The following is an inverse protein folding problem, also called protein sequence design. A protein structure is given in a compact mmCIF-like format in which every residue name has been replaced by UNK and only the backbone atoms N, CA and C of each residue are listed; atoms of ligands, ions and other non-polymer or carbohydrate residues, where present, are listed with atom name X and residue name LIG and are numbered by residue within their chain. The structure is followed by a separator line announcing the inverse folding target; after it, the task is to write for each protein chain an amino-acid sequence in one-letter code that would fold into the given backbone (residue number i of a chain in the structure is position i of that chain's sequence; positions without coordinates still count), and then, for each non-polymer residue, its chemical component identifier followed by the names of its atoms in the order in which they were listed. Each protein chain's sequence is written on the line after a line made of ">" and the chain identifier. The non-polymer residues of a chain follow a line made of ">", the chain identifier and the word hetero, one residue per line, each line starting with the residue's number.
data_IF_259827020748
#
_entry.id   IF_259827020748
#
_cell.length_a   1.000
_cell.length_b   1.000
_cell.length_c   1.000
_cell.angle_alpha   90.00
_cell.angle_beta   90.00
_cell.angle_gamma   90.00
#
_symmetry.space_group_name_H-M   'P 1'
#
loop_
_entity.id
_entity.type
_entity.pdbx_description
1 polymer ?
#
# COMPACT_ATOMS: atom_id res chain seq x y z
N UNK A 1 -22.03 -11.24 18.60
CA UNK A 1 -20.44 -10.97 19.25
C UNK A 1 -19.41 -12.29 18.43
N UNK A 2 -18.68 -11.78 17.36
CA UNK A 2 -17.79 -12.69 17.07
C UNK A 2 -16.71 -13.00 17.60
N UNK A 3 -16.37 -13.41 18.76
CA UNK A 3 -14.99 -13.87 18.76
C UNK A 3 -14.05 -14.71 17.83
N UNK A 4 -13.78 -13.37 17.29
CA UNK A 4 -12.07 -14.08 16.13
C UNK A 4 -11.53 -14.95 17.66
N UNK A 5 -10.93 -16.00 17.30
CA UNK A 5 -9.74 -16.58 17.33
C UNK A 5 -8.53 -15.97 16.82
N UNK A 6 -8.07 -15.12 17.89
CA UNK A 6 -6.52 -14.39 17.18
C UNK A 6 -5.32 -15.65 16.86
N UNK A 7 -5.60 -16.23 15.51
CA UNK A 7 -4.79 -17.19 14.95
C UNK A 7 -4.02 -16.66 14.21
N UNK A 8 -2.83 -16.11 14.81
CA UNK A 8 -1.56 -15.29 13.86
C UNK A 8 -0.83 -17.03 12.84
N UNK A 9 -0.98 -16.89 11.51
CA UNK A 9 -0.21 -17.66 10.69
C UNK A 9 0.55 -17.15 9.73
N UNK A 10 1.87 -17.70 9.49
CA UNK A 10 2.96 -16.92 8.92
C UNK A 10 3.90 -18.46 8.06
N UNK A 11 3.99 -17.99 6.76
CA UNK A 11 5.16 -19.03 6.11
C UNK A 11 6.30 -17.66 5.82
N UNK A 12 7.21 -19.04 5.18
CA UNK A 12 8.49 -17.95 5.11
C UNK A 12 9.01 -18.42 3.91
N UNK A 13 9.14 -17.20 3.14
CA UNK A 13 9.54 -17.27 1.85
C UNK A 13 11.04 -16.81 1.52
N UNK A 14 12.08 -17.45 1.60
CA UNK A 14 13.40 -17.19 1.02
C UNK A 14 14.07 -16.02 2.34
N UNK A 15 14.74 -15.30 1.88
CA UNK A 15 15.60 -14.21 2.79
C UNK A 15 15.18 -12.70 2.12
N UNK A 16 14.16 -12.73 1.46
CA UNK A 16 13.58 -11.07 0.86
C UNK A 16 12.38 -11.15 1.72
N UNK A 17 12.35 -9.53 1.60
CA UNK A 17 10.96 -8.99 2.35
C UNK A 17 9.57 -8.96 1.47
N UNK A 18 8.47 -9.63 1.51
CA UNK A 18 7.45 -10.07 0.90
C UNK A 18 6.82 -8.98 1.33
N UNK A 19 6.31 -7.30 0.38
CA UNK A 19 5.69 -6.50 0.93
C UNK A 19 4.42 -6.18 0.59
N UNK A 20 3.70 -7.11 -0.35
CA UNK A 20 2.28 -7.15 -0.92
C UNK A 20 1.76 -8.27 -1.23
N UNK A 21 0.60 -9.10 -1.02
CA UNK A 21 0.43 -10.21 -1.00
C UNK A 21 -1.08 -9.75 -1.72
N UNK A 22 -1.97 -10.61 -3.12
CA UNK A 22 -3.19 -10.43 -3.53
C UNK A 22 -3.36 -11.91 -3.67
N UNK A 23 -4.10 -11.83 -3.58
CA UNK A 23 -5.42 -13.12 -4.18
C UNK A 23 -5.17 -13.24 -5.73
N UNK A 24 -5.78 -14.34 -6.15
CA UNK A 24 -5.39 -14.28 -7.88
C UNK A 24 -6.82 -14.83 -8.12
N UNK A 25 -7.62 -13.85 -8.76
CA UNK A 25 -8.85 -13.92 -9.28
C UNK A 25 -9.17 -15.20 -10.02
N UNK A 26 -10.07 -16.55 -9.20
CA UNK A 26 -10.62 -17.46 -9.69
C UNK A 26 -9.65 -18.66 -8.71
N UNK A 27 -8.73 -18.46 -8.45
CA UNK A 27 -7.84 -19.20 -7.78
C UNK A 27 -8.03 -19.25 -6.13
N UNK A 28 -8.00 -20.27 -5.61
CA UNK A 28 -8.50 -20.26 -3.91
C UNK A 28 -7.43 -19.49 -3.02
N UNK A 29 -6.33 -20.91 -3.46
CA UNK A 29 -5.00 -20.81 -2.61
C UNK A 29 -3.84 -20.27 -3.37
N UNK A 30 -4.46 -19.17 -4.48
CA UNK A 30 -3.04 -19.01 -5.17
C UNK A 30 -3.32 -17.43 -5.21
N UNK A 31 -1.95 -16.70 -4.62
CA UNK A 31 -1.24 -15.30 -4.49
C UNK A 31 -0.06 -14.99 -4.77
N UNK A 32 -0.50 -13.93 -5.76
CA UNK A 32 0.35 -12.92 -6.13
C UNK A 32 1.03 -12.38 -4.96
N UNK A 33 2.60 -12.17 -4.95
CA UNK A 33 3.15 -11.92 -4.02
C UNK A 33 4.69 -11.29 -4.41
N UNK A 34 5.07 -10.10 -3.89
CA UNK A 34 6.74 -9.49 -3.68
C UNK A 34 7.93 -10.52 -3.51
N UNK A 35 8.93 -10.60 -3.73
CA UNK A 35 10.09 -10.97 -3.14
C UNK A 35 10.92 -10.04 -3.35
N UNK A 36 11.65 -8.93 -2.71
CA UNK A 36 12.38 -8.12 -2.81
C UNK A 36 11.66 -7.29 -4.02
N UNK A 37 12.35 -6.84 -5.17
CA UNK A 37 12.28 -6.42 -6.87
C UNK A 37 11.34 -7.41 -7.53
N UNK A 38 11.39 -8.68 -7.17
CA UNK A 38 10.36 -9.87 -8.02
C UNK A 38 8.88 -10.21 -7.78
N UNK A 39 8.16 -10.45 -8.70
CA UNK A 39 6.61 -10.58 -8.52
C UNK A 39 6.58 -12.09 -8.88
N UNK A 40 5.86 -12.99 -7.96
CA UNK A 40 5.92 -14.19 -7.67
C UNK A 40 4.32 -14.77 -7.63
N UNK A 41 4.51 -16.29 -7.70
CA UNK A 41 2.81 -16.74 -7.67
C UNK A 41 3.48 -17.93 -6.68
N UNK A 42 2.97 -18.03 -5.37
CA UNK A 42 2.53 -18.92 -4.40
C UNK A 42 1.10 -19.53 -4.54
N UNK A 43 1.29 -20.69 -3.66
CA UNK A 43 0.36 -21.48 -3.32
C UNK A 43 0.33 -21.77 -1.60
N UNK A 44 -0.78 -21.60 -1.37
CA UNK A 44 -0.41 -21.16 0.49
C UNK A 44 -2.34 -21.51 0.53
N UNK A 45 -2.27 -22.87 2.17
CA UNK A 45 -3.45 -22.14 2.39
C UNK A 45 -3.46 -21.67 3.50
N UNK A 46 -2.89 -20.52 3.73
CA UNK A 46 -3.39 -19.62 4.78
C UNK A 46 -2.89 -20.01 6.51
N UNK A 47 -2.19 -21.34 6.38
CA UNK A 47 -2.61 -22.21 7.71
C UNK A 47 -0.86 -22.42 7.73
N UNK A 48 -0.25 -23.09 6.92
CA UNK A 48 0.96 -24.09 6.83
C UNK A 48 2.04 -22.75 6.97
N UNK A 49 3.16 -23.06 7.56
CA UNK A 49 4.59 -22.06 8.04
C UNK A 49 5.54 -22.27 6.66
N UNK A 50 4.89 -22.88 5.48
CA UNK A 50 5.53 -22.73 3.98
C UNK A 50 4.65 -22.67 2.87
N UNK A 51 4.82 -21.83 2.02
CA UNK A 51 3.90 -21.89 0.75
C UNK A 51 4.89 -23.05 -0.29
N UNK A 52 4.20 -23.42 -1.30
CA UNK A 52 4.63 -24.47 -2.47
C UNK A 52 4.33 -23.59 -3.41
N UNK A 53 4.83 -23.68 -4.63
CA UNK A 53 4.82 -23.69 -6.11
C UNK A 53 4.98 -22.81 -6.44
N UNK A 54 6.07 -22.04 -5.74
CA UNK A 54 6.65 -20.31 -5.88
C UNK A 54 7.13 -20.47 -7.14
N UNK A 55 6.33 -19.17 -8.02
CA UNK A 55 6.85 -19.25 -9.48
C UNK A 55 6.62 -17.65 -9.75
N UNK A 56 8.26 -17.20 -9.82
CA UNK A 56 8.42 -16.05 -10.57
C UNK A 56 7.74 -15.87 -11.79
N UNK A 57 7.40 -14.50 -11.74
CA UNK A 57 6.40 -14.10 -12.88
C UNK A 57 7.66 -13.07 -13.45
N UNK A 58 7.89 -12.28 -13.05
CA UNK A 58 8.78 -10.73 -13.34
C UNK A 58 9.56 -10.39 -12.61
N UNK A 59 10.82 -9.67 -12.95
CA UNK A 59 12.00 -8.91 -11.97
C UNK A 59 11.92 -7.40 -12.50
N UNK A 60 11.89 -6.14 -11.79
CA UNK A 60 11.98 -5.18 -12.18
C UNK A 60 13.39 -4.17 -11.53
N UNK A 61 13.83 -3.20 -11.91
CA UNK A 61 14.74 -2.77 -11.30
C UNK A 61 16.39 -2.99 -11.70
N UNK A 62 16.41 -3.52 -13.01
CA UNK A 62 17.66 -4.44 -12.87
C UNK A 62 18.89 -3.66 -13.58
N UNK A 63 18.66 -2.04 -13.93
CA UNK A 63 19.76 -1.46 -13.40
C UNK A 63 20.77 -1.66 -12.59
N UNK A 64 22.30 -1.73 -12.42
CA UNK A 64 23.06 -1.28 -11.25
C UNK A 64 22.78 -0.02 -10.14
N UNK A 65 22.25 0.74 -10.54
CA UNK A 65 22.00 1.48 -9.93
C UNK A 65 20.40 1.24 -8.98
N UNK A 66 19.80 0.21 -9.19
CA UNK A 66 18.01 0.12 -8.96
C UNK A 66 18.42 -1.32 -8.38
N UNK A 67 19.73 -2.10 -8.62
CA UNK A 67 19.65 -3.22 -8.11
C UNK A 67 18.70 -3.77 -6.39
N UNK A 68 19.54 -2.47 -5.92
CA UNK A 68 19.50 -2.88 -4.01
C UNK A 68 17.89 -2.82 -3.89
N UNK A 69 17.21 -1.86 -4.90
CA UNK A 69 15.68 -1.78 -4.96
C UNK A 69 14.61 -2.91 -3.96
N UNK A 70 13.76 -2.50 -4.30
CA UNK A 70 12.36 -3.66 -3.39
C UNK A 70 11.36 -3.26 -4.22
N UNK A 71 10.49 -3.78 -3.93
CA UNK A 71 8.56 -3.52 -3.77
C UNK A 71 8.33 -3.17 -2.73
N UNK A 72 7.34 -1.94 -2.59
CA UNK A 72 7.02 -1.63 -1.11
C UNK A 72 5.21 -1.70 -1.35
N UNK A 73 4.69 -1.27 -2.00
CA UNK A 73 3.46 -0.79 -2.02
C UNK A 73 2.88 -1.36 -3.38
N UNK A 74 1.83 -2.07 -3.51
CA UNK A 74 1.00 -2.64 -4.59
C UNK A 74 -0.59 -2.57 -4.27
N UNK A 75 -1.36 -2.88 -5.08
CA UNK A 75 -2.81 -2.75 -5.17
C UNK A 75 -3.08 -3.28 -6.65
N UNK A 76 -4.37 -4.07 -6.91
CA UNK A 76 -4.89 -3.74 -8.20
C UNK A 76 -5.86 -3.26 -8.72
N UNK A 77 -5.82 -2.21 -9.60
CA UNK A 77 -6.91 -1.52 -10.28
C UNK A 77 -8.25 -2.38 -10.24
N UNK A 78 -9.17 -1.38 -10.42
CA UNK A 78 -10.50 -2.06 -11.22
C UNK A 78 -11.04 -3.12 -11.86
N UNK A 79 -10.13 -3.15 -12.52
CA UNK A 79 -10.20 -3.95 -13.60
C UNK A 79 -9.27 -5.24 -13.14
N UNK A 80 -8.28 -5.48 -12.23
CA UNK A 80 -7.58 -6.69 -11.84
C UNK A 80 -5.99 -6.83 -12.55
N UNK A 81 -5.71 -5.36 -12.93
CA UNK A 81 -4.23 -4.75 -13.31
C UNK A 81 -3.29 -4.66 -12.06
N UNK A 82 -2.45 -5.17 -11.92
CA UNK A 82 -2.00 -5.13 -10.52
C UNK A 82 -0.94 -3.78 -11.03
N UNK A 83 -0.81 -3.01 -10.20
CA UNK A 83 -0.23 -2.01 -10.04
C UNK A 83 1.09 -1.63 -8.53
N UNK A 84 1.89 -2.03 -8.80
CA UNK A 84 3.37 -1.74 -7.64
C UNK A 84 4.21 -1.02 -7.64
N UNK A 85 4.69 -0.38 -6.74
CA UNK A 85 5.88 0.26 -7.07
C UNK A 85 7.40 0.08 -6.31
N UNK A 86 8.27 0.18 -6.37
CA UNK A 86 9.77 0.16 -5.77
C UNK A 86 10.22 1.31 -5.29
N UNK A 87 11.06 0.83 -3.96
CA UNK A 87 11.72 1.84 -3.42
C UNK A 87 13.06 1.54 -3.43
N UNK A 88 13.97 2.37 -3.33
CA UNK A 88 15.87 2.07 -2.85
C UNK A 88 15.73 1.32 -1.60
N UNK A 89 16.59 0.46 -2.13
CA UNK A 89 17.17 -0.47 -1.05
C UNK A 89 17.21 -0.65 0.70
N UNK A 90 17.25 -1.36 1.37
CA UNK A 90 17.48 -0.86 3.33
C UNK A 90 17.97 0.15 3.63
N UNK A 91 17.10 0.93 4.12
CA UNK A 91 17.61 2.27 4.91
C UNK A 91 18.64 2.30 5.50
N UNK A 92 19.46 3.23 4.94
CA UNK A 92 20.70 3.20 5.39
C UNK A 92 20.41 4.48 6.74
N UNK A 93 21.19 4.27 7.72
CA UNK A 93 20.82 4.89 9.19
C UNK A 93 19.07 5.85 9.38
N UNK A 94 18.09 4.51 8.69
CA UNK A 94 16.85 5.21 8.30
C UNK A 94 16.32 5.65 7.56
N UNK A 95 17.48 6.25 6.66
CA UNK A 95 16.92 6.88 5.70
C UNK A 95 17.17 5.87 4.04
N UNK A 96 15.79 6.36 3.73
CA UNK A 96 15.85 5.77 2.40
C UNK A 96 16.17 6.62 1.07
N UNK A 97 17.03 5.98 0.16
CA UNK A 97 17.87 6.73 -1.09
C UNK A 97 16.61 7.71 -1.88
N UNK A 98 16.36 8.16 -2.45
CA UNK A 98 15.70 9.24 -2.85
C UNK A 98 15.92 9.11 -4.67
N UNK A 99 14.56 9.12 -5.42
CA UNK A 99 14.41 8.55 -6.35
C UNK A 99 14.85 7.61 -7.37
N UNK A 100 14.72 6.67 -6.43
CA UNK A 100 15.65 5.20 -7.05
C UNK A 100 14.60 4.21 -7.46
N UNK A 101 13.52 4.47 -6.70
CA UNK A 101 12.12 3.67 -7.27
C UNK A 101 11.42 4.23 -8.41
N UNK A 102 10.18 3.48 -8.91
CA UNK A 102 9.61 3.32 -10.37
C UNK A 102 7.99 2.27 -9.74
N UNK A 103 7.28 3.52 -10.25
CA UNK A 103 5.79 2.98 -10.40
C UNK A 103 5.61 1.79 -11.29
N UNK A 104 4.83 0.42 -11.59
CA UNK A 104 4.81 -0.25 -12.82
C UNK A 104 3.53 -0.66 -12.28
N UNK A 105 2.83 -0.88 -13.60
CA UNK A 105 1.41 -1.76 -14.09
C UNK A 105 2.18 -3.41 -14.74
N UNK A 106 1.28 -4.34 -14.31
CA UNK A 106 1.14 -5.92 -14.86
C UNK A 106 0.24 -5.79 -14.91
N UNK A 107 0.18 -6.61 -16.32
CA UNK A 107 -0.86 -7.16 -17.32
C UNK A 107 -0.16 -7.73 -18.58
N UNK A 108 -1.62 -9.32 -18.77
CA UNK A 108 -0.59 -10.25 -19.69
C UNK A 108 0.37 -10.37 -20.12
N UNK A 109 1.05 -10.29 -18.85
CA UNK A 109 2.52 -10.80 -19.15
C UNK A 109 3.36 -9.76 -19.62
N UNK A 110 2.81 -7.98 -19.44
CA UNK A 110 3.69 -7.21 -19.56
C UNK A 110 3.95 -6.27 -18.55
N UNK A 111 5.13 -6.14 -18.76
CA UNK A 111 5.56 -4.78 -17.21
C UNK A 111 5.41 -3.29 -17.96
N UNK A 112 4.89 -2.46 -17.28
CA UNK A 112 4.74 -0.79 -17.80
C UNK A 112 5.67 -0.44 -16.90
N UNK A 113 6.50 0.84 -17.04
CA UNK A 113 6.81 1.34 -16.15
C UNK A 113 5.90 2.62 -16.65
N UNK A 114 5.66 3.45 -15.75
CA UNK A 114 4.37 4.25 -15.59
C UNK A 114 4.87 5.67 -14.98
N UNK A 115 6.04 5.83 -13.79
CA UNK A 115 6.39 6.70 -12.85
C UNK A 115 7.27 6.54 -12.23
N UNK A 116 8.98 7.06 -12.99
CA UNK A 116 10.25 6.48 -12.73
C UNK A 116 10.59 8.05 -11.34
N UNK A 117 11.78 7.59 -10.66
CA UNK A 117 12.19 8.52 -9.83
C UNK A 117 11.53 8.60 -8.35
N UNK A 118 10.76 7.63 -7.98
CA UNK A 118 9.94 8.17 -6.83
C UNK A 118 10.74 7.23 -6.00
N UNK A 119 10.38 7.95 -5.11
CA UNK A 119 11.24 8.32 -3.46
C UNK A 119 10.65 6.55 -2.52
N UNK A 120 9.59 6.79 -2.16
CA UNK A 120 8.75 5.57 -1.71
C UNK A 120 7.99 5.40 -2.26
N UNK A 121 7.61 4.20 -3.33
CA UNK A 121 6.28 4.30 -3.45
C UNK A 121 5.18 3.31 -2.48
N UNK A 122 3.89 4.13 -2.45
CA UNK A 122 3.41 3.86 -0.99
C UNK A 122 1.87 3.69 -1.74
N UNK A 123 0.69 4.33 -0.71
CA UNK A 123 -0.68 4.40 -1.28
C UNK A 123 -1.60 4.33 -2.40
N UNK A 124 -2.22 3.46 -2.85
CA UNK A 124 -3.00 3.45 -4.15
C UNK A 124 -4.50 3.33 -4.06
N UNK A 125 -4.86 4.36 -4.68
CA UNK A 125 -6.38 4.28 -4.40
C UNK A 125 -6.93 4.66 -6.62
N UNK A 126 -8.29 4.20 -6.43
CA UNK A 126 -9.22 4.18 -7.46
C UNK A 126 -10.20 5.02 -7.72
N UNK A 127 -10.61 6.07 -8.15
CA UNK A 127 -11.93 6.15 -8.38
C UNK A 127 -12.84 6.14 -9.90
N UNK A 128 -13.30 5.07 -9.86
CA UNK A 128 -13.89 4.88 -11.19
C UNK A 128 -15.35 6.05 -11.68
N UNK A 129 -15.98 6.43 -10.85
CA UNK A 129 -16.72 7.47 -10.83
C UNK A 129 -15.92 8.56 -11.66
N UNK A 130 -15.12 9.02 -10.86
CA UNK A 130 -14.07 10.59 -11.70
C UNK A 130 -13.47 10.40 -12.67
N UNK A 131 -12.96 8.83 -13.09
CA UNK A 131 -12.09 8.03 -14.13
C UNK A 131 -10.40 8.85 -13.31
N UNK A 132 -10.46 8.89 -12.01
CA UNK A 132 -9.36 8.97 -11.24
C UNK A 132 -7.80 7.99 -10.49
N UNK A 133 -6.74 8.16 -10.87
CA UNK A 133 -6.05 7.68 -10.12
C UNK A 133 -5.44 8.33 -8.93
N UNK A 134 -4.71 8.12 -7.70
CA UNK A 134 -4.48 8.81 -6.66
C UNK A 134 -3.49 8.03 -6.43
N UNK A 135 -2.48 8.75 -6.12
CA UNK A 135 -0.93 8.11 -5.43
C UNK A 135 -0.21 8.87 -4.32
N UNK A 136 0.57 7.90 -3.48
CA UNK A 136 1.83 8.64 -2.55
C UNK A 136 2.86 7.82 -3.05
N UNK A 137 3.83 9.30 -3.42
CA UNK A 137 5.32 8.92 -3.15
C UNK A 137 5.19 9.62 -1.25
N UNK A 138 5.83 9.27 -0.50
CA UNK A 138 6.21 9.20 0.46
C UNK A 138 6.93 10.39 0.71
N UNK A 139 7.79 10.40 0.00
CA UNK A 139 9.17 11.36 0.13
C UNK A 139 8.53 12.86 -0.26
N UNK A 140 7.78 12.84 -1.40
CA UNK A 140 6.93 14.13 -1.71
C UNK A 140 5.95 14.72 -0.15
N UNK A 141 5.64 13.88 0.11
CA UNK A 141 4.25 14.53 1.47
C UNK A 141 3.16 14.85 0.65
N UNK A 142 2.53 14.20 -0.17
CA UNK A 142 1.92 14.62 -0.85
C UNK A 142 1.09 13.34 -1.10
N UNK A 143 -0.46 13.75 -1.30
CA UNK A 143 -1.12 12.74 -2.11
C UNK A 143 -1.87 13.08 -3.80
N UNK A 144 -1.51 12.60 -4.75
CA UNK A 144 -1.26 12.96 -6.04
C UNK A 144 -2.61 12.67 -6.90
N UNK A 145 -3.12 13.11 -7.60
CA UNK A 145 -4.16 12.79 -8.43
C UNK A 145 -3.35 12.64 -9.69
N UNK A 146 -4.28 11.36 -10.34
CA UNK A 146 -3.74 11.29 -12.21
C UNK A 146 -5.59 10.82 -13.09
N UNK A 147 -5.53 11.64 -14.05
CA UNK A 147 -6.33 11.13 -15.12
C UNK A 147 -6.20 9.57 -15.16
N UNK A 148 -7.19 8.94 -15.24
CA UNK A 148 -7.06 7.17 -15.36
C UNK A 148 -7.68 6.46 -16.06
N UNK A 149 -6.92 5.84 -17.37
CA UNK A 149 -7.78 5.38 -18.31
C UNK A 149 -8.24 4.09 -18.26
N UNK A 150 -9.11 3.51 -17.58
CA UNK A 150 -9.42 2.05 -16.87
C UNK A 150 -9.13 0.92 -17.82
N UNK A 151 -9.20 0.90 -19.17
CA UNK A 151 -9.43 0.22 -20.53
C UNK A 151 -7.90 -0.18 -20.78
N UNK A 152 -7.37 1.35 -20.75
CA UNK A 152 -5.86 1.24 -21.25
C UNK A 152 -4.72 0.88 -20.22
N UNK A 153 -5.34 0.91 -18.88
CA UNK A 153 -4.19 1.31 -17.62
C UNK A 153 -3.37 2.33 -17.63
N UNK A 154 -3.37 3.51 -18.46
CA UNK A 154 -2.51 4.28 -18.89
C UNK A 154 -2.89 5.64 -17.79
N UNK A 155 -2.03 6.48 -17.45
CA UNK A 155 -2.30 7.60 -16.31
C UNK A 155 -1.47 9.25 -17.04
N UNK A 156 -2.40 10.08 -16.80
CA UNK A 156 -1.64 11.32 -17.30
C UNK A 156 -0.50 11.80 -16.50
N UNK A 157 -0.25 13.16 -16.24
CA UNK A 157 0.52 13.64 -15.52
C UNK A 157 -0.32 14.06 -14.05
N UNK A 158 0.72 13.32 -13.18
CA UNK A 158 -0.14 13.75 -11.71
C UNK A 158 0.44 15.08 -11.24
N UNK A 159 -0.79 15.42 -10.44
CA UNK A 159 -0.88 17.42 -9.79
C UNK A 159 -0.91 16.80 -8.08
N UNK A 160 -0.18 17.39 -7.29
CA UNK A 160 -0.98 16.86 -5.24
C UNK A 160 -2.51 17.64 -5.42
N UNK A 161 -2.69 16.74 -5.20
CA UNK A 161 -4.22 17.39 -4.39
C UNK A 161 -4.51 17.65 -2.40
N UNK A 162 -3.41 17.44 -1.83
CA UNK A 162 -3.31 17.21 -0.36
C UNK A 162 -1.81 16.96 0.00
N UNK A 163 -1.46 17.88 0.72
CA UNK A 163 -0.02 18.32 1.48
C UNK A 163 -0.45 17.99 2.59
N UNK A 164 0.63 16.92 3.28
CA UNK A 164 0.29 16.86 4.80
C UNK A 164 1.00 18.27 5.97
N UNK A 165 2.01 18.62 4.81
CA UNK A 165 2.76 20.12 5.24
C UNK A 165 1.71 21.87 5.52
N UNK A 166 0.83 21.33 4.72
CA UNK A 166 0.17 22.26 4.32
C UNK A 166 -0.92 23.00 5.27
N UNK A 167 -1.16 21.44 5.71
CA UNK A 167 -2.60 21.26 6.30
C UNK A 167 -1.89 20.46 7.43
N UNK A 168 -0.77 21.47 8.30
CA UNK A 168 -0.20 21.14 9.26
C UNK A 168 -0.88 19.45 10.07
N UNK A 169 -0.66 18.53 9.28
CA UNK A 169 -0.41 17.03 9.62
C UNK A 169 1.01 16.75 9.73
N UNK A 170 1.49 16.15 10.52
CA UNK A 170 3.22 15.65 11.33
C UNK A 170 3.05 14.42 10.54
N UNK A 171 4.18 14.29 9.84
CA UNK A 171 4.37 12.69 9.56
C UNK A 171 4.62 12.59 8.50
N UNK A 172 4.60 11.62 7.73
CA UNK A 172 4.51 10.91 6.03
C UNK A 172 3.52 10.29 5.64
N UNK A 173 2.86 10.72 4.56
CA UNK A 173 1.79 9.85 4.00
C UNK A 173 2.12 8.75 3.40
N UNK A 174 1.86 7.45 3.69
CA UNK A 174 1.81 6.08 3.62
C UNK A 174 0.80 4.86 2.97
N UNK A 175 0.05 4.08 3.55
CA UNK A 175 -0.77 3.67 2.56
C UNK A 175 -1.91 4.17 2.53
N UNK A 176 -2.95 3.67 1.31
CA UNK A 176 -4.32 4.60 1.25
C UNK A 176 -5.10 3.77 0.82
N UNK A 177 -6.60 4.23 1.03
CA UNK A 177 -7.61 3.13 0.80
C UNK A 177 -9.30 4.33 0.54
N UNK A 178 -9.96 4.08 -0.12
CA UNK A 178 -10.89 4.46 -0.65
C UNK A 178 -11.96 4.66 -0.29
N UNK A 179 -12.61 4.96 0.30
CA UNK A 179 -14.28 5.13 0.73
C UNK A 179 -15.32 5.27 -0.72
N UNK A 180 -16.62 4.53 -0.27
CA UNK A 180 -17.59 4.02 -1.12
C UNK A 180 -18.49 6.14 -1.87
N UNK A 181 -18.24 6.82 -1.10
CA UNK A 181 -17.89 8.15 -0.83
C UNK A 181 -17.35 8.99 -1.64
N UNK A 182 -16.19 8.47 -1.71
CA UNK A 182 -14.85 9.07 -2.99
C UNK A 182 -13.42 9.49 -1.98
N UNK A 183 -14.14 9.45 -0.87
CA UNK A 183 -13.06 10.01 0.06
C UNK A 183 -11.89 9.36 0.23
N UNK A 184 -10.77 9.77 0.67
CA UNK A 184 -9.32 8.99 0.72
C UNK A 184 -8.83 8.80 1.81
N UNK A 185 -8.50 7.74 2.39
CA UNK A 185 -8.19 7.19 4.23
C UNK A 185 -6.81 7.19 3.79
N UNK A 186 -5.92 7.97 4.85
CA UNK A 186 -4.63 7.52 4.34
C UNK A 186 -3.95 7.49 5.82
N UNK A 187 -2.59 6.76 5.82
CA UNK A 187 -1.78 6.34 7.32
C UNK A 187 -1.01 7.45 7.27
N UNK A 188 -0.68 8.02 8.17
CA UNK A 188 0.45 8.67 8.78
C UNK A 188 1.50 8.05 9.38
N UNK A 189 2.59 8.21 9.01
CA UNK A 189 3.46 7.54 9.34
C UNK A 189 4.43 8.54 10.47
N UNK A 190 4.74 8.39 11.24
CA UNK A 190 5.48 9.65 12.37
C UNK A 190 4.24 10.27 12.95
N UNK A 191 3.47 10.32 12.37
CA UNK A 191 1.93 11.32 12.43
C UNK A 191 1.15 10.81 13.82
N UNK A 192 1.31 9.29 14.15
CA UNK A 192 -0.27 8.82 15.13
C UNK A 192 -1.09 8.68 15.24
N UNK A 193 -1.39 8.96 13.71
CA UNK A 193 -3.13 9.56 12.74
C UNK A 193 -2.96 8.10 11.90
N UNK A 194 -4.54 8.12 11.23
CA UNK A 194 -4.83 8.29 10.24
C UNK A 194 -5.86 9.37 9.83
N UNK A 195 -6.11 9.61 8.38
CA UNK A 195 -6.85 10.86 7.88
C UNK A 195 -7.32 10.77 7.04
N UNK A 196 -8.79 11.19 6.81
CA UNK A 196 -10.18 11.21 5.56
C UNK A 196 -9.84 12.51 5.05
N UNK A 197 -9.45 12.40 3.90
CA UNK A 197 -9.51 13.91 2.92
C UNK A 197 -10.68 13.59 1.88
N UNK A 198 -11.17 14.96 1.17
CA UNK A 198 -11.79 15.00 0.20
C UNK A 198 -11.48 15.56 -0.92
N UNK A 199 -10.61 14.34 -2.27
CA UNK A 199 -9.67 14.45 -3.24
C UNK A 199 -10.57 15.16 -4.55
N UNK A 200 -11.86 15.55 -4.37
CA UNK A 200 -12.41 16.47 -5.42
C UNK A 200 -11.85 18.00 -5.03
N UNK A 201 -12.12 18.24 -3.74
CA UNK A 201 -11.96 19.46 -2.99
C UNK A 201 -10.17 19.78 -2.68
N UNK A 202 -9.41 20.45 -3.29
CA UNK A 202 -7.74 20.13 -3.04
C UNK A 202 -7.69 20.78 -1.56
N UNK A 203 -6.71 20.10 -0.87
CA UNK A 203 -6.39 20.63 0.62
C UNK A 203 -7.67 20.28 1.27
N UNK A 204 -7.91 19.35 1.40
CA UNK A 204 -9.58 19.33 2.28
C UNK A 204 -9.44 18.18 3.17
N UNK A 205 -9.16 18.60 4.12
CA UNK A 205 -8.99 17.26 5.63
C UNK A 205 -10.48 17.14 6.21
N UNK A 206 -10.79 16.28 6.68
CA UNK A 206 -12.41 16.01 6.34
C UNK A 206 -12.42 15.61 8.05
N UNK A 207 -11.43 14.59 8.20
CA UNK A 207 -11.04 13.92 9.73
C UNK A 207 -9.87 13.69 9.90
N UNK A 208 -9.36 13.19 11.15
CA UNK A 208 -7.46 12.84 12.02
C UNK A 208 -8.45 11.62 12.66
N UNK A 209 -7.79 10.71 12.85
CA UNK A 209 -8.15 9.36 14.06
C UNK A 209 -7.00 9.06 14.80
N UNK A 210 -6.65 9.59 15.93
CA UNK A 210 -5.65 9.30 16.73
C UNK A 210 -5.36 7.59 16.34
N UNK A 211 -3.84 7.26 15.90
CA UNK A 211 -3.68 5.38 16.42
C UNK A 211 -2.78 5.64 17.35
N UNK A 212 -3.01 4.48 18.39
CA UNK A 212 -1.80 4.76 19.39
C UNK A 212 -0.56 3.93 19.31
N UNK A 213 0.02 4.46 17.92
CA UNK A 213 0.99 3.91 17.56
C UNK A 213 1.85 5.04 16.66
N UNK A 214 2.96 5.27 17.01
CA UNK A 214 3.69 6.27 16.01
C UNK A 214 3.89 6.23 14.39
N UNK A 215 4.41 4.82 14.14
CA UNK A 215 4.27 4.46 12.82
C UNK A 215 3.28 3.71 11.98
N UNK A 216 2.37 4.81 11.63
CA UNK A 216 1.03 3.73 11.11
C UNK A 216 1.48 3.78 9.28
N UNK A 217 1.32 2.59 9.10
CA UNK A 217 1.84 2.39 8.18
C UNK A 217 0.45 1.80 6.91
N UNK A 218 -0.67 1.55 7.23
CA UNK A 218 -1.59 1.17 6.28
C UNK A 218 -2.90 1.27 6.60
N UNK A 219 -3.79 1.73 5.74
CA UNK A 219 -5.23 1.73 6.35
C UNK A 219 -5.80 0.24 5.08
N UNK A 220 -7.26 -0.24 5.41
CA UNK A 220 -8.00 -1.28 4.70
C UNK A 220 -8.92 -1.18 5.13
N UNK A 221 -10.28 -1.13 4.34
CA UNK A 221 -11.58 -1.50 5.09
C UNK A 221 -11.66 -3.22 5.11
N UNK A 222 -12.83 -3.45 5.88
CA UNK A 222 -12.87 -4.74 6.84
C UNK A 222 -13.87 -4.89 7.09
N UNK A 223 -14.33 -6.14 7.76
CA UNK A 223 -15.63 -6.57 7.99
C UNK A 223 -16.41 -7.25 7.44
N UNK A 224 -17.61 -7.33 8.32
CA UNK A 224 -18.75 -8.52 7.47
C UNK A 224 -19.45 -7.24 6.25
N UNK A 225 -19.66 -5.78 6.79
CA UNK A 225 -20.23 -4.88 6.01
C UNK A 225 -19.36 -4.09 5.55
N UNK A 226 -17.75 -4.02 5.24
CA UNK A 226 -16.69 -3.22 5.27
C UNK A 226 -16.62 -2.11 5.61
N UNK A 227 -17.18 -1.33 7.08
CA UNK A 227 -17.69 -0.44 7.61
C UNK A 227 -16.22 -0.23 8.86
N UNK A 228 -15.51 -1.48 8.61
CA UNK A 228 -14.07 -1.15 10.02
C UNK A 228 -13.32 -0.62 9.20
N UNK A 229 -12.06 -0.35 9.94
CA UNK A 229 -10.79 -0.09 8.92
C UNK A 229 -9.86 -0.45 9.70
N UNK A 230 -8.97 -1.54 9.18
CA UNK A 230 -7.47 -2.05 9.90
C UNK A 230 -6.59 -1.36 9.24
N UNK A 231 -6.06 -1.41 10.71
CA UNK A 231 -4.79 -0.30 10.35
C UNK A 231 -3.56 -0.84 11.09
N UNK A 232 -2.66 -1.48 10.21
CA UNK A 232 -1.12 -1.79 10.35
C UNK A 232 -0.07 -0.77 10.85
N UNK A 233 1.13 -1.00 11.71
CA UNK A 233 1.72 0.12 12.22
C UNK A 233 3.01 -1.03 12.16
N UNK A 234 4.17 -0.27 12.34
CA UNK A 234 5.43 -0.48 11.97
C UNK A 234 6.15 -0.20 13.70
N UNK A 235 7.59 -0.89 13.81
CA UNK A 235 8.52 -0.96 14.93
C UNK A 235 9.43 -0.58 14.59
N UNK A 236 9.71 0.27 13.97
CA UNK A 236 11.13 1.11 12.89
C UNK A 236 12.16 1.66 14.05
N UNK A 237 13.42 1.08 14.61
CA UNK A 237 13.74 2.04 15.69
C UNK A 237 14.48 3.77 15.20
N UNK A 238 13.86 4.40 15.99
CA UNK A 238 13.81 6.00 15.95
C UNK A 238 15.09 6.49 16.59
N UNK A 239 15.94 7.17 16.18
CA UNK A 239 16.97 8.07 17.19
C UNK A 239 17.42 6.99 18.04
N UNK A 240 17.94 5.91 17.83
CA UNK A 240 18.25 4.80 18.90
C UNK A 240 16.91 4.17 19.46
N UNK A 241 15.71 4.66 19.97
CA UNK A 241 14.64 4.58 20.69
C UNK A 241 13.96 2.85 19.61
N UNK A 242 13.73 2.30 20.34
CA UNK A 242 13.37 0.98 19.67
C UNK A 242 11.61 1.45 20.57
N UNK A 243 10.78 1.12 19.44
CA UNK A 243 9.37 1.52 19.78
C UNK A 243 8.63 -0.29 20.33
N UNK A 244 8.18 -0.45 21.13
CA UNK A 244 7.96 -1.88 21.28
C UNK A 244 6.70 -2.06 21.48
N UNK A 245 6.27 -3.43 21.77
CA UNK A 245 4.30 -3.80 21.73
C UNK A 245 4.01 -3.41 23.21
N UNK A 246 2.25 -3.00 23.19
CA UNK A 246 1.65 -3.56 22.23
C UNK A 246 1.35 -2.29 21.30
N UNK A 247 1.67 -1.08 21.44
CA UNK A 247 1.81 -0.02 20.65
C UNK A 247 2.03 0.00 19.00
N UNK A 248 3.61 -0.85 19.06
CA UNK A 248 4.05 -0.63 17.87
C UNK A 248 4.34 -2.04 17.26
N UNK A 249 3.96 -1.97 15.70
CA UNK A 249 4.13 -3.14 15.20
C UNK A 249 2.96 -4.73 15.08
N UNK A 250 1.56 -3.57 15.59
CA UNK A 250 0.22 -4.26 15.60
C UNK A 250 -0.18 -4.03 14.53
N UNK A 251 -1.69 -4.59 14.66
CA UNK A 251 -2.67 -4.47 13.50
C UNK A 251 -4.13 -3.77 14.76
N UNK A 252 -4.40 -2.72 14.52
CA UNK A 252 -5.40 -1.93 15.05
C UNK A 252 -6.75 -2.34 14.38
N UNK A 253 -7.94 -2.06 14.96
CA UNK A 253 -9.46 -2.08 14.89
C UNK A 253 -10.24 -0.95 14.91
N UNK A 254 -10.63 0.05 13.66
CA UNK A 254 -11.40 0.77 13.92
C UNK A 254 -12.68 1.36 13.46
N UNK A 255 -13.57 1.38 14.93
CA UNK A 255 -14.94 1.01 14.45
C UNK A 255 -15.51 2.55 14.86
N UNK A 256 -17.07 2.40 14.05
CA UNK A 256 -17.28 3.66 14.90
C UNK A 256 -17.54 4.89 13.38
N UNK A 257 -16.36 4.75 12.73
CA UNK A 257 -16.54 5.31 11.59
C UNK A 257 -17.43 5.49 10.36
N UNK A 258 -18.10 6.99 9.69
CA UNK A 258 -19.12 7.07 9.28
C UNK A 258 -18.71 6.61 7.79
N UNK A 259 -18.48 5.46 7.17
CA UNK A 259 -17.51 4.99 5.75
C UNK A 259 -17.80 4.02 5.70
N UNK A 260 -18.06 3.01 4.55
CA UNK A 260 -17.56 2.09 4.29
C UNK A 260 -16.35 2.16 3.31
N UNK A 261 -16.13 1.11 2.56
CA UNK A 261 -14.99 0.35 1.93
C UNK A 261 -15.64 0.08 0.29
N UNK A 262 -14.59 -0.23 -0.41
CA UNK A 262 -14.98 -1.18 -1.59
C UNK A 262 -14.44 -2.44 -1.30
N UNK A 263 -14.94 -3.52 -1.70
CA UNK A 263 -14.09 -4.91 -1.93
C UNK A 263 -12.80 -4.85 -2.52
N UNK A 264 -11.80 -5.36 -2.19
CA UNK A 264 -10.26 -5.91 -2.49
C UNK A 264 -10.64 -6.32 -3.67
N UNK A 265 -9.88 -5.72 -4.97
CA UNK A 265 -9.79 -6.46 -6.15
C UNK A 265 -8.96 -7.56 -6.42
N UNK A 266 -8.87 -9.07 -6.47
CA UNK A 266 -7.92 -9.87 -6.71
C UNK A 266 -7.17 -9.88 -8.48
N UNK A 267 -5.86 -9.96 -8.63
CA UNK A 267 -5.08 -10.20 -9.58
C UNK A 267 -5.78 -10.45 -10.66
N UNK A 268 -6.41 -10.00 -12.17
CA UNK A 268 -5.94 -10.96 -13.18
C UNK A 268 -4.38 -11.34 -13.67
N UNK A 269 -4.25 -12.41 -14.43
CA UNK A 269 -2.81 -12.70 -15.09
C UNK A 269 -3.20 -12.93 -16.26
#
# INVERSE_FOLDING_TARGET
>A
MYQQQKKHTKAVIGTHHVSLIIPVRGEKDKFLISIGRELAIVTWDGESEKVSNVRKLFEVDNDPNTIDNRFNDGKCDPSGRLWAGTMGGEPVNGQVKREKGSLFSFQNNKVTSNINKVGISNGLAWSTELNKFYYIDSHRGTVDEYEFDIKNGTISKGKPIFSLEKNNVPGIPDGMAIDTDGNLWVAVFNGNRIIKIDPRIPETLLESIPIPAQQVTSVAFGGPNLDEIYVTTAKFTIDGNILAPPNHGGTYRVTGVNAKGLPGVSVVL
#
